data_IF_045774883364
#
_entry.id   IF_045774883364
#
_cell.length_a   1.000
_cell.length_b   1.000
_cell.length_c   1.000
_cell.angle_alpha   90.00
_cell.angle_beta   90.00
_cell.angle_gamma   90.00
#
_symmetry.space_group_name_H-M   'P 1'
#
loop_
_entity.id
_entity.type
_entity.pdbx_description
1 polymer ?
#
# COMPACT_ATOMS: atom_id res chain seq x y z
N UNK A 1 12.57 5.01 4.87
CA UNK A 1 13.36 5.50 3.73
C UNK A 1 13.92 6.77 4.35
N UNK A 2 14.98 6.82 4.05
CA UNK A 2 15.89 7.75 5.08
C UNK A 2 16.06 9.43 3.90
N UNK A 3 14.94 10.50 4.59
CA UNK A 3 14.62 11.72 4.19
C UNK A 3 15.13 12.39 3.00
N UNK A 4 16.53 11.88 3.13
CA UNK A 4 17.73 12.70 2.80
C UNK A 4 17.65 12.18 0.77
N UNK A 5 16.91 11.69 0.54
CA UNK A 5 16.57 11.21 -0.57
C UNK A 5 15.53 11.28 -0.76
N UNK A 6 14.27 11.99 -0.31
CA UNK A 6 13.13 13.06 -1.23
C UNK A 6 13.78 14.47 -1.32
N UNK A 7 14.99 15.32 -0.86
CA UNK A 7 15.47 16.37 -0.79
C UNK A 7 15.71 16.84 -2.36
N UNK A 8 16.33 15.57 -2.73
CA UNK A 8 17.17 15.86 -3.94
C UNK A 8 16.39 15.37 -4.76
N UNK A 9 15.44 15.61 -5.03
CA UNK A 9 14.02 15.04 -6.05
C UNK A 9 13.30 16.34 -6.37
N UNK A 10 13.21 16.77 -7.95
CA UNK A 10 12.27 17.81 -8.30
C UNK A 10 11.16 17.15 -8.24
N UNK A 11 10.36 18.18 -7.84
CA UNK A 11 8.96 18.05 -7.18
C UNK A 11 7.63 17.76 -8.53
N UNK A 12 7.87 17.30 -9.29
CA UNK A 12 7.54 16.61 -10.43
C UNK A 12 7.68 15.32 -10.38
N UNK A 13 8.60 14.83 -9.79
CA UNK A 13 9.04 13.60 -9.75
C UNK A 13 8.63 13.17 -8.38
N UNK A 14 8.16 13.92 -7.48
CA UNK A 14 7.80 13.28 -6.46
C UNK A 14 6.49 13.39 -5.97
N UNK A 15 5.15 14.46 -7.14
CA UNK A 15 4.33 14.06 -7.41
C UNK A 15 3.91 12.68 -8.15
N UNK A 16 4.96 12.50 -9.23
CA UNK A 16 4.86 11.25 -9.80
C UNK A 16 4.80 10.34 -8.82
N UNK A 17 5.29 10.17 -7.84
CA UNK A 17 6.11 9.21 -6.88
C UNK A 17 4.53 8.73 -6.28
N UNK A 18 4.40 9.82 -5.55
CA UNK A 18 2.79 9.71 -5.24
C UNK A 18 1.47 9.50 -5.87
N UNK A 19 1.94 9.63 -7.12
CA UNK A 19 0.80 8.90 -7.88
C UNK A 19 0.80 7.46 -8.33
N UNK A 20 2.03 7.48 -8.06
CA UNK A 20 2.17 6.04 -8.57
C UNK A 20 2.16 4.62 -6.93
N UNK A 21 2.46 5.12 -6.21
CA UNK A 21 2.06 5.34 -5.03
C UNK A 21 0.57 4.86 -4.48
N UNK A 22 0.25 6.10 -4.83
CA UNK A 22 -1.82 5.42 -4.91
C UNK A 22 -1.92 4.69 -5.38
N UNK A 23 -1.64 4.50 -6.46
CA UNK A 23 -2.79 3.52 -7.72
C UNK A 23 -2.10 2.00 -7.38
N UNK A 24 -0.79 2.05 -7.27
CA UNK A 24 -0.19 0.31 -6.14
C UNK A 24 -1.04 0.07 -4.85
N UNK A 25 -1.21 1.42 -4.26
CA UNK A 25 -2.38 1.32 -2.77
C UNK A 25 -3.36 0.53 -3.11
N UNK A 26 -4.03 1.36 -4.33
CA UNK A 26 -5.44 1.02 -4.63
C UNK A 26 -5.65 -0.82 -5.19
N UNK A 27 -4.88 -1.03 -6.17
CA UNK A 27 -4.44 -1.81 -6.55
C UNK A 27 -4.30 -3.22 -5.82
N UNK A 28 -2.98 -3.47 -4.22
CA UNK A 28 -3.38 -3.51 -3.39
C UNK A 28 -4.30 -3.72 -2.89
N UNK A 29 -5.58 -3.09 -2.49
CA UNK A 29 -6.59 -3.18 -1.74
C UNK A 29 -7.06 -3.92 -2.34
N UNK A 30 -7.47 -4.02 -3.90
CA UNK A 30 -8.59 -5.17 -4.52
C UNK A 30 -8.08 -5.82 -4.89
N UNK A 31 -6.49 -6.28 -4.80
CA UNK A 31 -6.18 -7.62 -5.17
C UNK A 31 -6.29 -8.33 -3.35
N UNK A 32 -5.84 -7.50 -2.65
CA UNK A 32 -6.26 -8.39 -1.18
C UNK A 32 -7.61 -8.58 -0.52
N UNK A 33 -9.17 -7.87 -1.54
CA UNK A 33 -10.46 -8.04 -1.22
C UNK A 33 -10.62 -9.19 -2.16
N UNK A 34 -10.25 -9.31 -3.26
CA UNK A 34 -11.00 -10.30 -4.04
C UNK A 34 -9.95 -11.90 -3.12
N UNK A 35 -8.77 -11.41 -2.46
CA UNK A 35 -8.32 -13.02 -1.92
C UNK A 35 -8.97 -13.46 -1.07
N UNK A 36 -10.15 -12.20 0.03
CA UNK A 36 -10.61 -12.68 0.96
C UNK A 36 -11.72 -13.27 0.72
N UNK A 37 -12.74 -12.49 -0.25
CA UNK A 37 -13.57 -13.16 -0.75
C UNK A 37 -13.45 -14.59 -1.52
N UNK A 38 -12.66 -14.80 -2.51
CA UNK A 38 -12.48 -16.24 -2.54
C UNK A 38 -11.65 -16.97 -1.38
N UNK A 39 -11.03 -16.90 -0.58
CA UNK A 39 -10.59 -17.76 0.92
C UNK A 39 -11.71 -17.63 1.35
N UNK A 40 -12.37 -17.03 1.76
CA UNK A 40 -13.56 -17.14 2.97
C UNK A 40 -14.81 -18.33 1.78
N UNK A 41 -14.82 -18.24 0.59
CA UNK A 41 -15.92 -19.02 -0.26
C UNK A 41 -15.18 -20.63 -0.26
N UNK A 42 -14.23 -20.08 -0.09
CA UNK A 42 -13.30 -21.69 -0.41
C UNK A 42 -13.58 -22.20 0.70
N UNK A 43 -13.11 -21.71 2.06
CA UNK A 43 -13.12 -22.11 3.11
C UNK A 43 -14.43 -22.72 3.63
N UNK A 44 -15.79 -21.82 2.68
CA UNK A 44 -16.81 -22.63 3.28
C UNK A 44 -17.43 -23.32 2.33
N UNK A 45 -16.65 -23.83 1.45
CA UNK A 45 -17.15 -24.55 0.49
C UNK A 45 -16.25 -25.78 0.37
N UNK A 46 -14.74 -25.97 0.98
CA UNK A 46 -13.71 -26.77 0.22
C UNK A 46 -13.59 -27.19 1.94
N UNK A 47 -13.39 -28.75 2.26
CA UNK A 47 -12.81 -29.20 3.82
C UNK A 47 -11.68 -29.05 3.62
N UNK A 48 -10.83 -28.53 2.96
CA UNK A 48 -9.51 -28.32 3.64
C UNK A 48 -9.13 -26.74 3.80
N UNK A 49 -9.47 -27.38 4.63
CA UNK A 49 -9.32 -25.84 5.86
C UNK A 49 -8.02 -25.24 6.33
N UNK A 50 -6.62 -25.98 5.87
CA UNK A 50 -5.30 -25.34 6.38
C UNK A 50 -4.85 -24.18 5.21
N UNK A 51 -4.91 -24.85 3.79
CA UNK A 51 -4.56 -23.41 2.70
C UNK A 51 -5.84 -22.18 3.36
N UNK A 52 -6.63 -22.30 3.08
CA UNK A 52 -7.67 -21.50 3.52
C UNK A 52 -7.18 -19.99 4.24
N UNK A 53 -6.98 -20.81 5.40
CA UNK A 53 -6.58 -19.96 6.90
C UNK A 53 -5.21 -19.64 6.75
N UNK A 54 -4.12 -20.17 5.46
CA UNK A 54 -2.52 -19.67 5.45
C UNK A 54 -2.87 -18.67 4.89
N UNK A 55 -4.08 -18.47 3.58
CA UNK A 55 -4.21 -17.26 2.64
C UNK A 55 -4.97 -16.24 3.22
N UNK A 56 -5.50 -16.55 4.13
CA UNK A 56 -6.36 -15.50 5.14
C UNK A 56 -4.34 -14.78 5.87
N UNK A 57 -3.63 -15.75 6.08
CA UNK A 57 -2.54 -15.18 7.28
C UNK A 57 -1.36 -14.55 6.11
N UNK A 58 -1.60 -14.82 4.97
CA UNK A 58 -1.40 -13.75 3.77
C UNK A 58 -1.59 -12.39 3.67
N UNK A 59 -2.57 -13.22 3.42
CA UNK A 59 -3.85 -11.53 3.26
C UNK A 59 -3.31 -10.30 4.30
N UNK A 60 -3.30 -10.43 5.80
CA UNK A 60 -3.16 -10.00 6.63
C UNK A 60 -1.92 -9.37 6.88
N UNK A 61 -1.16 -10.07 6.41
CA UNK A 61 0.52 -9.69 6.19
C UNK A 61 1.15 -8.61 5.58
N UNK A 62 -0.04 -9.04 4.15
CA UNK A 62 0.20 -8.02 3.26
C UNK A 62 -0.23 -6.75 3.80
N UNK A 63 -1.63 -7.03 4.48
CA UNK A 63 -2.14 -5.45 4.78
C UNK A 63 -1.31 -4.66 6.02
N UNK A 64 -0.63 -5.47 6.64
CA UNK A 64 0.50 -4.18 7.15
C UNK A 64 1.74 -3.81 6.96
N UNK A 65 1.11 -3.91 5.16
CA UNK A 65 2.66 -3.09 4.21
C UNK A 65 1.53 -1.64 3.73
N UNK A 66 0.40 -1.69 4.06
CA UNK A 66 -0.52 -0.38 3.64
C UNK A 66 -0.26 0.58 4.65
N UNK A 67 -0.18 0.40 5.89
CA UNK A 67 0.48 1.67 7.01
C UNK A 67 1.81 2.11 6.40
N UNK A 68 2.52 1.39 6.19
CA UNK A 68 4.09 1.83 5.81
C UNK A 68 4.10 2.43 4.27
N UNK A 69 3.13 2.23 3.72
CA UNK A 69 3.25 3.27 2.31
C UNK A 69 2.44 4.23 2.51
N UNK A 70 1.36 4.23 3.47
CA UNK A 70 0.56 5.28 3.72
C UNK A 70 1.74 6.39 4.75
N UNK A 71 2.24 5.75 5.36
CA UNK A 71 3.46 7.03 5.95
C UNK A 71 4.72 7.44 5.15
N UNK A 72 5.19 7.11 4.25
CA UNK A 72 5.53 7.01 3.05
C UNK A 72 5.11 8.13 2.21
N UNK A 73 3.59 8.28 1.78
CA UNK A 73 2.90 8.93 1.36
C UNK A 73 3.15 10.51 1.61
N UNK A 74 2.30 10.24 3.18
CA UNK A 74 2.54 11.48 3.83
C UNK A 74 3.90 12.31 4.27
N UNK A 75 5.01 11.74 4.19
CA UNK A 75 6.30 12.06 4.35
C UNK A 75 6.52 12.99 2.58
N UNK A 76 6.28 12.40 1.88
CA UNK A 76 6.43 13.10 0.21
C UNK A 76 5.61 13.82 0.17
N UNK A 77 4.24 14.14 0.91
CA UNK A 77 3.13 15.19 0.79
C UNK A 77 3.32 15.96 1.80
N UNK A 78 4.15 16.01 2.63
CA UNK A 78 4.78 17.43 3.79
C UNK A 78 6.01 17.71 2.81
N UNK A 79 6.52 17.34 2.59
CA UNK A 79 7.64 17.59 1.56
C UNK A 79 7.18 18.26 0.66
N UNK A 80 6.37 18.11 -0.12
CA UNK A 80 6.03 19.04 -1.07
C UNK A 80 5.27 20.16 -0.86
N UNK A 81 4.44 20.04 0.53
CA UNK A 81 3.77 20.89 0.85
C UNK A 81 5.06 22.37 1.18
N UNK A 82 5.91 21.86 2.13
CA UNK A 82 6.88 22.67 2.97
C UNK A 82 7.88 23.43 1.03
N UNK A 83 7.61 22.67 0.28
CA UNK A 83 8.23 23.55 -0.85
C UNK A 83 7.35 24.50 -1.69
N UNK A 84 6.04 24.07 -1.79
CA UNK A 84 4.95 25.15 -2.90
C UNK A 84 4.43 26.11 -0.99
N UNK A 85 4.80 25.84 0.05
CA UNK A 85 3.93 27.17 0.78
C UNK A 85 5.45 27.74 0.89
N UNK A 86 6.42 27.92 0.63
CA UNK A 86 7.33 28.89 0.27
C UNK A 86 8.06 29.47 -0.66
N UNK A 87 7.11 29.55 -1.77
CA UNK A 87 6.81 30.65 -2.77
C UNK A 87 5.88 31.42 -2.25
#
# INVERSE_FOLDING_TARGET
MKDKNLKNKTSKKLESKLKGIRILTIALIVVLALLLILSIYGFMTVKNNPTFIALIAVAISCSAILPSQFSNMRKIKTELNRRNGNE
#
